data_IF_772133380437
#
_entry.id   IF_772133380437
#
_cell.length_a   1.000
_cell.length_b   1.000
_cell.length_c   1.000
_cell.angle_alpha   90.00
_cell.angle_beta   90.00
_cell.angle_gamma   90.00
#
_symmetry.space_group_name_H-M   'P 1'
#
loop_
_entity.id
_entity.type
_entity.pdbx_description
1 polymer ?
#
# COMPACT_ATOMS: atom_id res chain seq x y z
N UNK A 1 -3.89 -5.49 -17.16
CA UNK A 1 -5.27 -5.68 -17.32
C UNK A 1 -5.94 -4.63 -16.48
N UNK A 2 -7.01 -3.63 -17.15
CA UNK A 2 -7.50 -2.69 -16.63
C UNK A 2 -8.49 -3.19 -15.91
N UNK A 3 -9.07 -2.23 -14.67
CA UNK A 3 -10.30 -2.05 -14.35
C UNK A 3 -11.51 -1.78 -15.39
N UNK A 4 -11.46 -0.59 -16.07
CA UNK A 4 -11.84 -0.96 -17.18
C UNK A 4 -12.11 -1.59 -18.07
N UNK A 5 -11.21 -2.68 -18.03
CA UNK A 5 -11.51 -4.05 -19.10
C UNK A 5 -12.23 -5.25 -18.36
N UNK A 6 -12.45 -4.92 -16.96
CA UNK A 6 -12.97 -5.93 -16.14
C UNK A 6 -14.66 -5.06 -15.96
N UNK A 7 -14.93 -4.18 -16.03
CA UNK A 7 -16.05 -3.87 -15.39
C UNK A 7 -17.01 -3.84 -17.25
N UNK A 8 -16.09 -3.54 -18.17
CA UNK A 8 -17.04 -4.11 -19.26
C UNK A 8 -17.07 -5.41 -19.98
N UNK A 9 -16.36 -6.63 -18.91
CA UNK A 9 -17.09 -7.36 -19.12
C UNK A 9 -17.79 -8.27 -18.45
N UNK A 10 -18.54 -7.75 -17.47
CA UNK A 10 -20.33 -7.65 -16.43
C UNK A 10 -21.30 -6.53 -17.18
N UNK A 11 -21.22 -7.27 -18.23
CA UNK A 11 -22.15 -6.79 -18.91
C UNK A 11 -23.93 -6.74 -18.20
N UNK A 12 -24.13 -5.59 -17.41
CA UNK A 12 -25.29 -5.49 -16.98
C UNK A 12 -26.03 -5.19 -18.12
N UNK A 13 -27.05 -6.08 -19.16
CA UNK A 13 -28.34 -5.47 -19.69
C UNK A 13 -29.43 -6.25 -18.77
N UNK A 14 -30.11 -5.15 -18.86
CA UNK A 14 -31.07 -5.88 -17.56
C UNK A 14 -31.67 -4.35 -17.22
N UNK A 15 -32.17 -3.78 -18.12
CA UNK A 15 -33.69 -2.50 -17.92
C UNK A 15 -34.75 -2.99 -17.68
N UNK A 16 -35.30 -3.43 -16.29
CA UNK A 16 -36.54 -3.90 -16.41
C UNK A 16 -37.37 -2.42 -16.31
N UNK A 17 -37.88 -2.36 -17.57
CA UNK A 17 -39.25 -1.48 -17.67
C UNK A 17 -40.17 -1.92 -16.32
N UNK A 18 -40.31 -0.95 -15.49
CA UNK A 18 -41.40 -0.80 -14.37
C UNK A 18 -43.03 0.06 -14.72
N UNK A 19 -43.94 -1.02 -15.57
CA UNK A 19 -45.48 -0.46 -15.41
C UNK A 19 -45.79 0.10 -14.23
N UNK A 20 -46.29 1.20 -13.98
CA UNK A 20 -47.26 2.03 -12.84
C UNK A 20 -48.62 1.55 -13.21
N UNK A 21 -48.99 0.74 -12.78
CA UNK A 21 -50.52 0.38 -12.43
C UNK A 21 -51.20 1.72 -10.96
N UNK A 22 -52.25 2.01 -11.83
CA UNK A 22 -53.06 2.85 -10.80
C UNK A 22 -54.48 2.32 -10.15
N UNK A 23 -54.21 2.26 -8.75
CA UNK A 23 -55.78 2.43 -8.31
C UNK A 23 -56.54 3.27 -8.26
N UNK A 24 -58.03 3.42 -8.02
CA UNK A 24 -59.15 4.39 -8.40
C UNK A 24 -59.16 4.57 -6.60
N UNK A 25 -59.48 6.37 -6.93
CA UNK A 25 -60.95 6.78 -5.74
C UNK A 25 -61.56 6.30 -4.09
N UNK A 26 -61.45 7.10 -3.55
CA UNK A 26 -62.30 7.22 -3.06
C UNK A 26 -62.43 8.30 -1.65
N UNK A 27 -63.05 8.73 -1.99
CA UNK A 27 -63.68 10.35 -0.76
C UNK A 27 -64.30 9.67 0.09
N UNK A 28 -64.14 10.57 1.58
CA UNK A 28 -64.78 10.43 2.71
C UNK A 28 -64.10 11.41 3.28
N UNK A 29 -64.89 11.97 4.04
CA UNK A 29 -65.34 12.41 5.05
C UNK A 29 -64.40 13.62 6.72
N UNK A 30 -64.91 14.92 6.50
CA UNK A 30 -63.73 15.21 7.98
C UNK A 30 -64.76 14.78 8.99
N UNK A 31 -64.80 14.87 10.00
CA UNK A 31 -63.86 16.03 11.17
C UNK A 31 -62.92 15.30 12.23
N UNK A 32 -61.92 16.06 13.09
CA UNK A 32 -61.88 16.72 14.19
C UNK A 32 -59.95 17.24 14.16
N UNK A 33 -60.37 18.50 14.79
CA UNK A 33 -59.08 19.02 15.26
C UNK A 33 -58.79 19.16 16.14
N UNK A 34 -57.51 18.15 16.67
CA UNK A 34 -56.41 17.84 17.09
C UNK A 34 -55.28 18.37 16.72
N UNK A 35 -54.86 19.32 18.15
CA UNK A 35 -53.57 20.40 17.75
C UNK A 35 -52.27 19.17 17.64
N UNK A 36 -51.23 19.86 16.88
CA UNK A 36 -50.02 19.07 16.79
C UNK A 36 -49.11 19.10 17.31
N UNK A 37 -48.82 17.66 18.49
CA UNK A 37 -48.02 17.59 19.29
C UNK A 37 -46.65 17.55 18.11
N UNK A 38 -45.74 18.33 18.21
CA UNK A 38 -44.70 18.57 17.79
C UNK A 38 -44.00 17.43 18.32
N UNK A 39 -43.78 15.79 17.60
CA UNK A 39 -42.99 14.67 17.93
C UNK A 39 -41.63 15.27 17.13
N UNK A 40 -40.84 15.54 17.42
CA UNK A 40 -39.43 15.67 17.53
C UNK A 40 -38.84 14.11 17.35
N UNK A 41 -39.13 13.86 16.33
CA UNK A 41 -38.48 12.66 15.86
C UNK A 41 -36.77 13.31 15.67
N UNK A 42 -35.92 12.39 16.96
CA UNK A 42 -34.95 12.44 17.06
C UNK A 42 -34.51 11.67 15.90
N UNK A 43 -33.63 12.30 15.01
CA UNK A 43 -33.07 11.61 13.68
C UNK A 43 -31.90 11.07 14.77
N UNK A 44 -32.25 9.78 14.90
CA UNK A 44 -30.74 8.91 14.58
C UNK A 44 -29.93 9.00 13.51
N UNK A 45 -28.87 9.83 14.24
CA UNK A 45 -27.93 10.25 13.06
C UNK A 45 -27.31 8.80 12.10
N UNK A 46 -27.77 8.70 11.17
CA UNK A 46 -27.02 6.94 10.69
C UNK A 46 -25.37 7.01 11.14
N UNK A 47 -25.59 5.97 12.06
CA UNK A 47 -24.17 5.58 12.08
C UNK A 47 -23.09 5.61 11.30
N UNK A 48 -22.14 7.00 11.32
CA UNK A 48 -21.58 7.46 11.06
C UNK A 48 -20.52 5.66 10.32
N UNK A 49 -20.28 5.56 8.85
CA UNK A 49 -19.91 5.07 8.47
C UNK A 49 -18.15 4.88 8.91
N UNK A 50 -17.41 3.68 9.43
CA UNK A 50 -16.11 3.22 9.84
C UNK A 50 -15.48 3.91 8.76
N UNK A 51 -14.55 5.08 8.62
CA UNK A 51 -13.49 5.82 7.96
C UNK A 51 -12.79 4.42 7.59
N UNK A 52 -12.53 4.92 6.00
CA UNK A 52 -11.22 4.47 5.25
C UNK A 52 -10.08 4.20 5.59
N UNK A 53 -8.99 3.91 6.11
CA UNK A 53 -7.92 3.93 7.09
C UNK A 53 -6.53 3.85 5.88
N UNK A 54 -5.91 4.54 6.69
CA UNK A 54 -4.94 4.93 5.75
C UNK A 54 -4.26 3.53 5.11
N UNK A 55 -3.99 2.17 5.96
CA UNK A 55 -3.74 1.17 5.29
C UNK A 55 -4.41 0.62 4.22
N UNK A 56 -5.61 0.35 4.89
CA UNK A 56 -6.24 0.31 3.51
C UNK A 56 -6.68 0.60 2.34
N UNK A 57 -6.90 2.40 2.51
CA UNK A 57 -6.39 2.99 1.02
C UNK A 57 -5.37 2.85 0.21
N UNK A 58 -3.88 2.35 1.29
CA UNK A 58 -2.48 1.95 0.84
C UNK A 58 -2.60 0.83 -0.29
N UNK A 59 -3.42 -0.25 0.86
CA UNK A 59 -3.50 -1.59 -0.18
C UNK A 59 -4.70 -1.84 -1.00
N UNK A 60 -5.67 -0.82 -1.05
CA UNK A 60 -6.43 -0.54 -2.55
C UNK A 60 -5.55 0.26 -3.73
N UNK A 61 -4.60 1.32 -3.02
CA UNK A 61 -3.84 1.92 -4.06
C UNK A 61 -2.89 1.07 -5.27
N UNK A 62 -2.06 0.24 -3.99
CA UNK A 62 -1.08 -0.77 -4.45
C UNK A 62 -1.97 -1.55 -5.25
N UNK A 63 -3.28 -2.41 -4.94
CA UNK A 63 -3.50 -3.41 -6.44
C UNK A 63 -3.83 -2.58 -7.62
N UNK A 64 -4.61 -1.41 -7.24
CA UNK A 64 -4.92 -0.24 -8.81
C UNK A 64 -3.47 -0.05 -9.48
N UNK A 65 -2.48 -0.24 -8.87
CA UNK A 65 -1.57 -0.10 -9.66
C UNK A 65 -0.91 -1.20 -10.49
N UNK A 66 -0.88 -2.14 -9.52
CA UNK A 66 -0.87 -3.57 -9.81
C UNK A 66 -1.47 -3.95 -10.90
N UNK A 67 -2.83 -3.91 -11.11
CA UNK A 67 -3.55 -3.97 -12.77
C UNK A 67 -3.28 -3.10 -13.96
N UNK A 68 -2.01 -2.26 -12.88
CA UNK A 68 -1.58 -0.90 -13.91
C UNK A 68 -2.73 -0.10 -14.46
N UNK A 69 -3.62 -0.01 -13.32
CA UNK A 69 -4.63 1.30 -12.92
C UNK A 69 -3.80 2.51 -12.63
N UNK A 70 -3.68 3.53 -13.19
CA UNK A 70 -2.96 4.85 -13.44
C UNK A 70 -3.97 5.85 -13.23
N UNK A 71 -4.64 5.83 -14.10
CA UNK A 71 -5.73 6.79 -14.24
C UNK A 71 -5.79 7.39 -12.81
N UNK A 72 -6.00 8.83 -12.70
CA UNK A 72 -5.60 9.24 -11.29
C UNK A 72 -7.66 9.65 -11.17
N UNK A 73 -8.23 10.16 -12.06
CA UNK A 73 -9.47 10.28 -12.01
C UNK A 73 -10.40 8.46 -11.96
N UNK A 74 -9.88 7.55 -12.38
CA UNK A 74 -10.89 6.01 -11.78
C UNK A 74 -10.08 6.00 -10.82
N UNK A 75 -8.79 6.22 -10.38
CA UNK A 75 -8.53 5.68 -9.00
C UNK A 75 -9.39 6.75 -7.61
N UNK A 76 -9.42 8.15 -7.84
CA UNK A 76 -10.62 8.79 -7.33
C UNK A 76 -11.60 8.32 -6.73
N UNK A 77 -12.26 8.21 -8.23
CA UNK A 77 -13.85 6.91 -8.16
C UNK A 77 -13.75 6.05 -7.28
N UNK A 78 -12.86 5.50 -7.12
CA UNK A 78 -12.74 3.65 -6.83
C UNK A 78 -12.57 3.63 -5.54
N UNK A 79 -11.39 5.25 -4.85
CA UNK A 79 -11.50 5.66 -3.63
C UNK A 79 -12.33 5.87 -2.94
N UNK A 80 -13.28 6.81 -3.32
CA UNK A 80 -14.58 7.40 -2.83
C UNK A 80 -16.15 6.33 -3.15
N UNK A 81 -16.00 5.47 -3.54
CA UNK A 81 -16.40 4.40 -3.36
C UNK A 81 -16.56 3.32 -2.39
N UNK A 82 -15.26 3.18 -2.12
CA UNK A 82 -15.02 2.51 -0.66
C UNK A 82 -14.99 3.75 0.52
N UNK A 83 -14.44 4.66 0.34
CA UNK A 83 -15.23 5.25 1.56
C UNK A 83 -16.73 5.30 1.73
N UNK A 84 -17.73 5.47 1.24
CA UNK A 84 -19.32 6.13 0.92
C UNK A 84 -20.00 4.10 0.76
N UNK A 85 -18.90 3.01 0.57
CA UNK A 85 -19.97 2.10 0.20
C UNK A 85 -19.03 0.79 1.10
N UNK A 86 -19.11 0.11 2.14
CA UNK A 86 -18.78 -1.10 2.79
C UNK A 86 -17.94 -2.65 1.89
N UNK A 87 -19.66 -2.60 1.05
CA UNK A 87 -19.50 -3.94 -0.03
C UNK A 87 -18.13 -3.41 -0.61
N UNK A 88 -18.27 -2.73 -1.39
CA UNK A 88 -17.01 -1.81 -1.95
C UNK A 88 -15.67 -1.86 -1.66
N UNK A 89 -15.83 -1.69 -0.33
CA UNK A 89 -14.48 -1.09 0.36
C UNK A 89 -14.40 -3.19 0.37
N UNK A 90 -15.10 -3.73 0.85
CA UNK A 90 -14.38 -5.43 1.01
C UNK A 90 -14.28 -5.82 -0.01
N UNK A 91 -14.93 -5.55 -1.16
CA UNK A 91 -14.43 -6.16 -2.63
C UNK A 91 -12.96 -5.79 -2.83
N UNK A 92 -12.48 -4.51 -2.85
CA UNK A 92 -11.52 -3.94 -3.41
C UNK A 92 -10.52 -4.65 -2.15
N UNK A 93 -10.38 -4.35 -0.80
CA UNK A 93 -9.58 -4.95 0.22
C UNK A 93 -9.36 -7.22 -0.33
N UNK A 94 -10.78 -7.69 -0.36
CA UNK A 94 -10.02 -9.07 -0.87
C UNK A 94 -9.14 -8.99 -2.32
N UNK A 95 -9.38 -8.20 -3.27
CA UNK A 95 -8.68 -7.71 -3.83
C UNK A 95 -7.01 -7.31 -3.71
N UNK A 96 -7.03 -6.78 -3.13
CA UNK A 96 -5.70 -6.29 -2.31
C UNK A 96 -5.13 -7.50 -2.31
N UNK A 97 -5.02 -8.53 -1.50
CA UNK A 97 -4.51 -9.65 -1.02
C UNK A 97 -3.75 -10.38 -2.16
N UNK A 98 -4.20 -10.35 -3.53
CA UNK A 98 -3.57 -10.87 -4.27
C UNK A 98 -2.16 -10.00 -4.88
N UNK A 99 -2.18 -8.87 -4.70
CA UNK A 99 -0.98 -8.23 -4.64
C UNK A 99 -0.06 -9.07 -3.77
N UNK A 100 0.85 -9.70 -5.23
CA UNK A 100 2.01 -10.15 -3.75
C UNK A 100 3.02 -9.12 -3.15
N UNK A 101 3.27 -9.57 -1.77
CA UNK A 101 3.96 -8.44 -0.96
C UNK A 101 4.81 -7.88 -1.35
N UNK A 102 5.14 -6.66 -1.43
CA UNK A 102 6.47 -5.69 -2.24
C UNK A 102 7.63 -6.58 -1.48
N UNK A 103 8.76 -7.17 -2.42
CA UNK A 103 9.66 -7.83 -1.83
C UNK A 103 10.51 -6.84 -0.87
N UNK A 104 10.49 -6.18 0.08
CA UNK A 104 11.45 -5.21 0.80
C UNK A 104 12.18 -6.45 0.98
N UNK A 105 13.47 -6.53 0.10
CA UNK A 105 14.39 -6.62 0.57
C UNK A 105 15.20 -6.32 1.18
N UNK A 106 14.83 -6.50 2.47
CA UNK A 106 15.74 -6.08 4.17
C UNK A 106 17.03 -6.91 3.64
N UNK A 107 17.68 -5.79 2.95
CA UNK A 107 19.59 -6.17 2.48
C UNK A 107 20.20 -5.96 4.03
N UNK A 108 20.20 -7.06 4.63
CA UNK A 108 20.92 -6.77 5.92
C UNK A 108 22.77 -6.49 6.16
N UNK A 109 23.22 -6.19 4.70
CA UNK A 109 24.33 -6.43 4.84
C UNK A 109 24.81 -4.70 4.02
N UNK A 110 25.60 -3.98 4.45
CA UNK A 110 26.16 -3.11 3.66
C UNK A 110 27.48 -3.42 2.82
N UNK A 111 27.96 -2.13 2.33
CA UNK A 111 28.64 -2.70 1.25
C UNK A 111 30.17 -2.41 2.33
N UNK A 112 30.20 -1.72 3.35
CA UNK A 112 31.26 -2.03 4.21
C UNK A 112 31.63 -2.96 4.83
N UNK A 113 30.94 -3.87 4.93
CA UNK A 113 30.97 -5.16 5.47
C UNK A 113 31.42 -6.30 4.81
N UNK A 114 31.26 -5.72 2.92
CA UNK A 114 32.16 -6.84 2.27
C UNK A 114 33.36 -6.45 2.14
N UNK A 115 34.01 -8.13 1.84
CA UNK A 115 35.08 -7.93 1.73
C UNK A 115 35.86 -7.55 0.20
N UNK A 116 34.92 -7.58 -1.00
CA UNK A 116 35.06 -6.98 -1.88
C UNK A 116 35.06 -5.54 -2.30
N UNK A 117 34.48 -4.53 -1.14
CA UNK A 117 34.61 -3.19 -1.13
C UNK A 117 35.55 -2.56 -0.76
N UNK A 118 36.52 -1.93 -1.76
CA UNK A 118 37.54 -0.77 -2.49
C UNK A 118 37.56 0.24 -2.01
N UNK A 119 37.85 0.88 -0.50
CA UNK A 119 37.44 1.93 -0.20
C UNK A 119 38.55 2.93 -1.39
N UNK A 120 37.92 4.41 -1.67
CA UNK A 120 38.88 5.42 -2.68
C UNK A 120 39.35 6.49 -1.74
N UNK A 121 39.55 7.59 -1.95
CA UNK A 121 40.66 8.43 -1.48
C UNK A 121 39.25 9.39 -0.80
N UNK A 122 38.16 8.96 0.07
CA UNK A 122 37.04 9.12 0.99
C UNK A 122 36.86 8.14 2.05
N UNK A 123 36.37 8.77 3.46
CA UNK A 123 36.37 7.98 4.51
C UNK A 123 35.41 7.02 4.47
N UNK A 124 34.20 7.19 3.31
CA UNK A 124 33.16 6.10 3.22
C UNK A 124 32.86 5.69 1.87
N UNK A 125 33.63 6.38 1.21
CA UNK A 125 33.41 6.18 -0.47
C UNK A 125 33.93 5.04 -0.81
N UNK A 126 33.65 4.26 -1.83
CA UNK A 126 34.80 3.08 -2.50
C UNK A 126 33.58 2.51 -3.97
N UNK A 127 34.37 1.46 -4.38
CA UNK A 127 33.81 0.50 -5.22
C UNK A 127 33.65 -0.85 -5.12
N UNK A 128 33.17 -2.19 -5.59
CA UNK A 128 32.63 -3.46 -5.66
C UNK A 128 34.05 -3.75 -6.57
N UNK A 129 35.07 -4.73 -5.91
CA UNK A 129 36.09 -5.01 -6.88
C UNK A 129 36.16 -6.23 -7.99
N UNK A 130 34.35 -6.52 -7.68
CA UNK A 130 33.50 -7.72 -8.34
C UNK A 130 32.84 -7.38 -9.65
N UNK A 131 32.68 -5.54 -9.70
CA UNK A 131 32.12 -5.24 -10.62
C UNK A 131 30.66 -5.00 -10.94
N UNK A 132 29.85 -4.66 -9.44
CA UNK A 132 28.42 -4.46 -9.30
C UNK A 132 28.09 -3.93 -9.95
N UNK A 133 26.90 -3.17 -9.95
CA UNK A 133 26.12 -2.17 -9.97
C UNK A 133 26.58 -0.97 -9.59
N UNK A 134 26.60 0.26 -9.75
CA UNK A 134 27.37 1.33 -8.76
C UNK A 134 26.63 2.61 -9.60
N UNK A 135 26.56 3.28 -8.74
CA UNK A 135 26.48 4.68 -8.86
C UNK A 135 27.78 5.47 -9.72
N UNK A 136 27.52 6.60 -10.41
CA UNK A 136 29.19 7.12 -11.34
C UNK A 136 29.91 7.70 -9.96
N UNK A 137 29.43 7.66 -9.06
CA UNK A 137 30.04 8.18 -7.83
C UNK A 137 30.89 7.44 -6.70
N UNK A 138 30.24 5.88 -7.10
CA UNK A 138 30.88 4.72 -6.44
C UNK A 138 29.41 4.43 -5.63
N UNK A 139 29.77 3.65 -4.45
CA UNK A 139 29.23 3.34 -3.32
C UNK A 139 29.61 3.43 -1.80
N UNK A 140 28.75 3.51 -1.17
CA UNK A 140 29.03 4.04 0.54
C UNK A 140 29.10 3.06 1.40
N UNK A 141 29.73 2.68 2.06
CA UNK A 141 29.80 1.82 2.58
C UNK A 141 28.69 1.30 3.73
N UNK A 142 28.17 2.22 4.37
CA UNK A 142 26.64 2.61 5.09
C UNK A 142 25.54 1.96 4.13
N UNK A 143 25.61 2.05 2.54
CA UNK A 143 24.22 1.47 1.39
C UNK A 143 24.17 0.43 1.98
N UNK A 144 23.08 0.41 2.22
CA UNK A 144 22.21 -1.32 2.32
C UNK A 144 21.83 -1.65 0.48
N UNK A 145 22.54 -2.78 0.41
CA UNK A 145 22.15 -3.95 -1.04
C UNK A 145 22.29 -4.75 -0.71
N UNK A 146 21.16 -5.40 -1.78
CA UNK A 146 21.28 -6.80 -2.37
C UNK A 146 22.44 -7.11 -2.74
N UNK A 147 23.36 -8.00 -2.83
CA UNK A 147 24.73 -8.48 -3.79
C UNK A 147 24.49 -9.62 -3.64
N UNK A 148 24.49 -10.54 -4.47
CA UNK A 148 24.45 -11.78 -4.52
C UNK A 148 25.97 -12.59 -4.17
N UNK A 149 26.98 -11.90 -4.91
CA UNK A 149 28.93 -11.91 -4.36
C UNK A 149 28.52 -11.42 -2.95
N UNK A 150 28.07 -10.92 -2.44
CA UNK A 150 28.08 -10.54 -0.91
C UNK A 150 29.32 -11.48 -0.18
N UNK A 151 30.37 -11.56 0.41
CA UNK A 151 31.35 -11.87 1.63
C UNK A 151 31.58 -11.22 2.55
N UNK A 152 31.18 -11.82 3.67
CA UNK A 152 31.30 -10.93 4.79
C UNK A 152 33.08 -10.56 5.18
N UNK A 153 33.68 -10.02 5.49
CA UNK A 153 34.53 -9.67 6.05
C UNK A 153 35.11 -10.14 7.39
N UNK A 154 35.86 -11.25 7.35
CA UNK A 154 36.42 -11.69 8.33
C UNK A 154 36.48 -10.93 9.46
N UNK A 155 35.66 -11.41 11.11
CA UNK A 155 35.99 -10.26 12.14
C UNK A 155 37.35 -10.73 12.46
N UNK A 156 38.36 -9.37 12.27
CA UNK A 156 39.35 -9.63 13.11
C UNK A 156 39.42 -9.58 14.38
N UNK A 157 39.25 -10.43 14.84
CA UNK A 157 39.59 -11.07 16.44
C UNK A 157 40.85 -10.61 16.82
N UNK A 158 40.94 -8.95 17.54
CA UNK A 158 41.96 -8.65 18.23
C UNK A 158 43.01 -9.45 19.36
N UNK A 159 43.42 -10.47 19.08
CA UNK A 159 43.68 -11.24 19.70
C UNK A 159 45.29 -11.35 19.54
N UNK A 160 45.89 -11.33 18.35
CA UNK A 160 47.29 -11.22 17.92
C UNK A 160 47.66 -9.83 18.43
N UNK A 161 47.89 -9.59 19.71
CA UNK A 161 49.17 -8.41 19.74
C UNK A 161 50.20 -9.11 19.62
N UNK A 162 51.04 -9.11 19.43
CA UNK A 162 52.04 -9.46 19.25
C UNK A 162 53.08 -9.07 20.82
N UNK A 163 53.49 -10.48 21.45
CA UNK A 163 54.17 -10.16 22.79
C UNK A 163 55.43 -9.85 22.72
N UNK A 164 55.08 -8.21 22.54
CA UNK A 164 56.64 -7.81 22.65
C UNK A 164 58.11 -8.51 23.82
N UNK A 165 58.94 -9.44 22.90
CA UNK A 165 60.14 -10.01 23.82
C UNK A 165 60.94 -8.57 24.16
N UNK A 166 60.57 -8.25 25.28
CA UNK A 166 61.73 -6.94 25.88
C UNK A 166 63.15 -8.32 26.68
N UNK A 167 63.75 -8.60 25.78
CA UNK A 167 65.29 -9.07 26.37
C UNK A 167 66.22 -7.81 26.90
N UNK A 168 66.60 -7.84 27.63
CA UNK A 168 68.46 -7.11 28.29
C UNK A 168 67.59 -5.47 28.93
N UNK A 169 67.93 -5.85 30.50
CA UNK A 169 69.30 -5.34 30.74
C UNK A 169 69.96 -5.95 32.18
#
# INVERSE_FOLDING_TARGET
MTLSALIKKGGLIGSMTATVATPATQEADNPETVAPIATVAVAEQPEPLPELTSDEESNILAWLAHIEETDPAIIAEVVDKCRNDLEARRYFLKRSEEVPEPVILNHPNTCGDCIHFERIDHPHLGHCAKGEPEAIAGLWDTDRRYCERFLPKPEQSNNDLPRLTGAKA
#
